data_IF_140300346822
#
_entry.id   IF_140300346822
#
_cell.length_a   1.000
_cell.length_b   1.000
_cell.length_c   1.000
_cell.angle_alpha   90.00
_cell.angle_beta   90.00
_cell.angle_gamma   90.00
#
_symmetry.space_group_name_H-M   'P 1'
#
loop_
_entity.id
_entity.type
_entity.pdbx_description
1 polymer ?
#
# COMPACT_ATOMS: atom_id res chain seq x y z
N UNK A 1 -3.79 -8.61 -28.49
CA UNK A 1 -2.40 -8.91 -28.50
C UNK A 1 -1.40 -8.06 -29.01
N UNK A 2 -1.20 -7.45 -27.42
CA UNK A 2 -0.26 -6.65 -27.17
C UNK A 2 1.09 -7.35 -27.43
N UNK A 3 1.70 -8.46 -28.07
CA UNK A 3 3.02 -8.70 -28.32
C UNK A 3 4.18 -7.61 -27.30
N UNK A 4 3.90 -7.14 -26.30
CA UNK A 4 5.50 -6.50 -25.56
C UNK A 4 6.66 -7.39 -26.03
N UNK A 5 7.47 -6.82 -27.02
CA UNK A 5 8.72 -7.27 -27.20
C UNK A 5 9.38 -7.82 -25.74
N UNK A 6 9.66 -8.77 -25.71
CA UNK A 6 10.18 -9.87 -24.91
C UNK A 6 11.83 -9.37 -24.18
N UNK A 7 11.89 -7.78 -25.32
CA UNK A 7 13.29 -7.43 -24.08
C UNK A 7 13.12 -6.22 -23.48
N UNK A 8 11.85 -5.34 -23.37
CA UNK A 8 11.44 -4.56 -22.84
C UNK A 8 11.30 -4.69 -21.44
N UNK A 9 11.92 -4.01 -20.27
CA UNK A 9 11.19 -4.22 -19.07
C UNK A 9 10.41 -2.94 -18.24
N UNK A 10 9.35 -3.35 -18.31
CA UNK A 10 8.54 -2.23 -17.45
C UNK A 10 8.53 -2.12 -16.59
N UNK A 11 8.96 -0.72 -16.46
CA UNK A 11 8.97 0.05 -14.65
C UNK A 11 7.53 0.05 -14.39
N UNK A 12 7.06 -0.68 -13.57
CA UNK A 12 5.29 -0.24 -13.09
C UNK A 12 5.78 1.16 -12.05
N UNK A 13 6.73 0.80 -11.03
CA UNK A 13 6.36 2.16 -10.31
C UNK A 13 7.76 2.83 -10.48
N UNK A 14 7.60 4.09 -9.96
CA UNK A 14 8.89 4.77 -10.43
C UNK A 14 8.63 6.15 -9.11
N UNK A 15 9.95 6.90 -8.71
CA UNK A 15 9.99 7.74 -7.87
C UNK A 15 9.26 8.84 -7.82
N UNK A 16 9.71 9.19 -6.51
CA UNK A 16 8.28 10.64 -6.25
C UNK A 16 8.19 11.69 -7.32
N UNK A 17 9.59 12.01 -7.76
CA UNK A 17 10.02 13.26 -8.32
C UNK A 17 10.02 13.29 -9.75
N UNK A 18 9.78 11.53 -10.30
CA UNK A 18 9.57 11.80 -11.87
C UNK A 18 8.07 11.50 -12.06
N UNK A 19 8.19 12.52 -13.16
CA UNK A 19 6.82 13.34 -13.86
C UNK A 19 5.88 11.92 -13.62
N UNK A 20 5.80 10.53 -13.92
CA UNK A 20 5.88 9.11 -14.28
C UNK A 20 5.25 8.60 -12.25
N UNK A 21 5.82 9.73 -11.71
CA UNK A 21 5.85 8.85 -10.27
C UNK A 21 4.85 7.94 -9.74
N UNK A 22 5.09 6.99 -9.49
CA UNK A 22 3.99 6.23 -9.22
C UNK A 22 4.89 4.62 -7.91
N UNK A 23 4.02 5.03 -6.31
CA UNK A 23 4.51 4.71 -5.49
C UNK A 23 3.78 4.29 -4.58
N UNK A 24 4.39 3.91 -3.37
CA UNK A 24 3.73 2.75 -2.22
C UNK A 24 4.27 3.29 -1.28
N UNK A 25 3.68 4.14 -0.27
CA UNK A 25 4.45 4.25 1.17
C UNK A 25 3.60 3.00 2.56
N UNK A 26 3.59 2.90 3.06
CA UNK A 26 3.38 2.51 4.33
C UNK A 26 3.89 3.07 5.44
N UNK A 27 3.53 2.89 6.78
CA UNK A 27 3.80 2.91 8.01
C UNK A 27 2.66 3.30 9.36
N UNK A 28 3.18 3.95 10.34
CA UNK A 28 2.57 4.42 11.36
C UNK A 28 2.73 6.01 11.30
N UNK A 29 1.39 6.48 11.59
CA UNK A 29 1.14 8.04 11.89
C UNK A 29 0.77 8.10 14.16
N UNK A 30 0.76 8.79 14.14
CA UNK A 30 0.31 9.43 15.55
C UNK A 30 0.16 10.60 15.55
N UNK A 31 -1.12 10.46 16.66
CA UNK A 31 -1.87 12.20 16.79
C UNK A 31 -0.88 12.83 17.68
N UNK A 32 0.12 12.66 18.70
CA UNK A 32 1.28 12.87 19.71
C UNK A 32 1.86 13.27 18.50
N UNK A 33 1.80 14.90 18.70
CA UNK A 33 2.68 16.00 17.88
C UNK A 33 4.37 15.98 18.05
N UNK A 34 4.50 15.18 19.46
CA UNK A 34 5.52 15.56 19.79
C UNK A 34 6.74 14.47 19.91
N UNK A 35 5.98 13.28 18.89
CA UNK A 35 6.49 12.03 18.94
C UNK A 35 7.34 11.91 17.51
N UNK A 36 8.15 12.18 17.08
CA UNK A 36 8.85 11.89 15.90
C UNK A 36 9.04 10.61 15.05
N UNK A 37 8.43 10.39 14.03
CA UNK A 37 8.09 9.15 13.05
C UNK A 37 8.70 9.49 11.98
N UNK A 38 8.92 8.15 11.30
CA UNK A 38 9.86 8.15 10.00
C UNK A 38 9.27 9.24 8.85
N UNK A 39 9.84 9.63 7.88
CA UNK A 39 9.18 10.50 7.04
C UNK A 39 9.98 10.45 5.77
N UNK A 40 9.20 11.14 4.52
CA UNK A 40 10.18 10.43 3.48
C UNK A 40 11.60 11.27 3.15
N UNK A 41 12.25 11.51 4.08
CA UNK A 41 13.84 11.83 4.58
C UNK A 41 14.61 11.26 5.43
N UNK A 42 13.86 9.83 6.36
CA UNK A 42 14.45 9.25 7.09
C UNK A 42 15.47 8.15 6.55
N UNK A 43 16.50 8.09 6.81
CA UNK A 43 17.30 7.22 5.94
C UNK A 43 17.32 5.73 7.00
N UNK A 44 17.01 5.11 6.30
CA UNK A 44 16.41 3.87 7.21
C UNK A 44 17.99 2.83 7.06
N UNK A 45 18.36 1.69 8.43
CA UNK A 45 19.55 1.10 8.10
C UNK A 45 19.20 -0.38 7.77
N UNK A 46 19.66 -0.97 7.01
CA UNK A 46 19.61 -2.38 6.18
C UNK A 46 20.08 -2.90 6.97
N UNK A 47 19.49 -4.17 7.76
CA UNK A 47 20.20 -5.45 8.24
C UNK A 47 19.95 -6.53 7.28
N UNK A 48 21.68 -7.72 7.39
CA UNK A 48 21.31 -8.89 6.71
C UNK A 48 21.16 -8.36 5.15
N UNK A 49 20.95 -9.15 4.24
CA UNK A 49 20.80 -9.20 2.73
C UNK A 49 20.47 -7.70 2.31
N UNK A 50 21.23 -7.15 1.35
CA UNK A 50 20.41 -5.56 0.87
C UNK A 50 19.91 -5.98 -0.26
N UNK A 51 19.23 -6.96 -0.59
CA UNK A 51 18.36 -7.64 -1.86
C UNK A 51 17.47 -8.32 -1.85
N UNK A 52 16.47 -7.52 -2.21
CA UNK A 52 14.44 -8.27 -1.89
C UNK A 52 14.90 -9.22 -3.24
N UNK A 53 14.04 -10.63 -2.69
CA UNK A 53 14.29 -12.01 -3.56
C UNK A 53 13.12 -12.58 -2.83
N UNK A 54 12.42 -13.58 -3.77
CA UNK A 54 11.40 -14.45 -3.20
C UNK A 54 11.96 -15.41 -1.76
N UNK A 55 13.14 -15.79 -2.12
CA UNK A 55 13.82 -16.27 -0.80
C UNK A 55 14.78 -15.26 0.44
N UNK A 56 14.59 -14.21 0.38
CA UNK A 56 15.53 -13.62 0.98
C UNK A 56 14.53 -12.08 1.24
N UNK A 57 14.04 -11.61 2.35
CA UNK A 57 13.24 -10.92 2.59
C UNK A 57 14.72 -9.64 3.25
N UNK A 58 14.13 -8.33 3.31
CA UNK A 58 14.68 -7.02 3.31
C UNK A 58 14.45 -6.58 4.46
N UNK A 59 15.39 -6.23 5.94
CA UNK A 59 14.95 -5.99 7.46
C UNK A 59 15.46 -4.23 7.45
N UNK A 60 14.10 -3.41 7.74
CA UNK A 60 15.00 -1.89 7.94
C UNK A 60 14.36 -0.98 9.33
N UNK A 61 15.31 -0.69 9.41
CA UNK A 61 15.07 -0.03 11.08
C UNK A 61 15.66 1.23 10.70
N UNK A 62 14.58 1.89 11.42
CA UNK A 62 15.04 3.40 11.59
C UNK A 62 14.46 3.60 13.35
N UNK A 63 15.24 4.14 13.77
CA UNK A 63 15.14 4.82 15.76
C UNK A 63 15.13 6.35 15.81
N UNK A 64 14.02 6.80 16.35
CA UNK A 64 14.34 8.09 17.12
C UNK A 64 14.87 8.20 17.88
N UNK A 65 15.37 9.66 18.07
CA UNK A 65 16.35 9.59 19.43
C UNK A 65 15.44 10.02 20.89
N UNK A 66 14.07 9.62 20.72
CA UNK A 66 13.12 9.72 21.63
C UNK A 66 13.03 8.08 22.66
N UNK A 67 13.60 7.37 22.07
CA UNK A 67 13.59 5.54 22.44
C UNK A 67 12.55 4.79 22.01
N UNK A 68 12.15 5.70 20.54
CA UNK A 68 11.24 4.97 19.83
C UNK A 68 11.87 3.87 18.42
N UNK A 69 12.06 2.88 18.60
CA UNK A 69 12.18 2.23 17.07
C UNK A 69 10.86 2.23 16.29
N UNK A 70 11.17 1.91 14.68
CA UNK A 70 10.59 1.36 13.60
C UNK A 70 11.39 0.40 13.12
N UNK A 71 10.65 -1.04 12.47
CA UNK A 71 10.92 -1.89 12.02
C UNK A 71 9.98 -2.07 10.96
N UNK A 72 10.50 -2.68 9.29
CA UNK A 72 10.08 -3.10 8.57
C UNK A 72 10.66 -4.48 7.80
N UNK A 73 9.82 -5.54 8.04
CA UNK A 73 10.54 -6.50 7.28
C UNK A 73 9.59 -6.84 6.00
N UNK A 74 10.50 -6.64 4.70
CA UNK A 74 9.73 -6.58 3.56
C UNK A 74 9.92 -7.89 2.57
N UNK A 75 8.52 -8.86 2.08
CA UNK A 75 9.37 -10.27 1.46
C UNK A 75 8.42 -10.07 0.41
N UNK A 76 8.97 -11.07 -0.96
CA UNK A 76 8.22 -10.56 -2.02
C UNK A 76 7.97 -12.43 -2.35
N UNK A 77 6.60 -12.58 -2.97
CA UNK A 77 6.33 -14.32 -3.71
C UNK A 77 7.33 -14.12 -5.14
N UNK A 78 6.69 -15.53 -5.80
CA UNK A 78 7.17 -15.05 -7.22
C UNK A 78 5.72 -14.92 -8.10
N UNK A 79 5.10 -14.09 -7.84
CA UNK A 79 3.85 -13.81 -8.24
C UNK A 79 4.14 -12.13 -8.37
N UNK A 80 4.85 -11.33 -7.40
CA UNK A 80 4.70 -9.95 -7.01
C UNK A 80 3.73 -9.76 -5.92
N UNK A 81 3.50 -10.59 -4.93
CA UNK A 81 2.51 -10.27 -3.40
C UNK A 81 3.98 -10.03 -2.57
N UNK A 82 3.90 -8.76 -2.23
CA UNK A 82 4.71 -8.36 -1.13
C UNK A 82 4.09 -8.20 0.01
N UNK A 83 4.79 -8.72 1.08
CA UNK A 83 3.84 -8.78 2.59
C UNK A 83 5.02 -7.67 3.14
N UNK A 84 4.53 -6.30 4.04
CA UNK A 84 4.91 -5.95 4.95
C UNK A 84 4.55 -6.21 6.05
N UNK A 85 5.82 -6.50 7.03
CA UNK A 85 5.82 -6.66 8.48
C UNK A 85 6.03 -5.46 8.88
N UNK A 86 5.19 -4.53 10.20
CA UNK A 86 5.76 -3.52 10.49
C UNK A 86 5.86 -3.60 11.83
N UNK A 87 6.84 -3.25 12.65
CA UNK A 87 6.97 -2.94 13.91
C UNK A 87 7.30 -1.30 14.76
N UNK A 88 6.65 -1.41 15.54
CA UNK A 88 7.26 0.19 16.80
C UNK A 88 7.59 -0.84 18.34
N UNK A 89 8.34 -0.39 18.63
CA UNK A 89 9.57 -0.94 19.58
C UNK A 89 10.01 0.23 20.52
N UNK A 90 8.93 0.57 22.18
CA UNK A 90 9.22 2.03 22.97
C UNK A 90 10.08 0.83 24.10
N UNK A 91 10.89 1.68 24.28
CA UNK A 91 12.22 1.58 25.24
C UNK A 91 12.11 2.54 26.48
N UNK A 92 10.61 3.40 26.34
CA UNK A 92 10.36 4.66 27.29
C UNK A 92 9.31 3.94 28.04
N UNK A 93 9.41 4.61 29.38
CA UNK A 93 8.65 4.85 30.32
C UNK A 93 6.81 5.23 29.37
N UNK A 94 6.68 5.88 28.84
CA UNK A 94 5.39 6.24 28.38
C UNK A 94 4.76 5.14 27.53
N UNK A 95 2.96 5.71 27.11
CA UNK A 95 2.53 5.31 26.57
C UNK A 95 2.39 5.97 25.13
N UNK A 96 1.65 5.37 24.26
CA UNK A 96 1.93 6.18 23.03
C UNK A 96 0.58 5.40 22.19
N UNK A 97 0.17 6.08 21.09
CA UNK A 97 -0.88 5.74 20.21
C UNK A 97 -0.40 5.56 18.82
N UNK A 98 -0.43 4.43 17.96
CA UNK A 98 -0.24 4.28 16.48
C UNK A 98 -1.51 4.13 15.77
N UNK A 99 -1.79 4.68 14.25
CA UNK A 99 -2.48 4.12 13.38
C UNK A 99 -1.69 3.46 12.62
N UNK A 100 -1.68 2.32 11.86
CA UNK A 100 -1.18 1.72 10.55
C UNK A 100 -1.77 2.19 9.33
N UNK A 101 -0.74 2.73 8.43
CA UNK A 101 -1.09 3.11 7.31
C UNK A 101 -1.01 2.62 6.03
N UNK A 102 -1.19 2.58 4.90
CA UNK A 102 -0.45 2.81 3.51
C UNK A 102 -1.29 3.52 2.33
N UNK A 103 -0.69 3.77 1.66
CA UNK A 103 -0.71 4.88 0.35
C UNK A 103 -0.21 4.29 -0.93
N UNK A 104 -1.26 4.73 -1.85
CA UNK A 104 -0.17 4.35 -3.34
C UNK A 104 -0.18 6.20 -3.73
N UNK A 105 0.51 6.46 -4.21
CA UNK A 105 0.32 7.86 -4.76
C UNK A 105 1.04 7.49 -6.32
N UNK A 106 0.18 8.50 -7.38
CA UNK A 106 0.23 8.75 -8.58
C UNK A 106 0.27 9.96 -8.83
N UNK A 107 1.03 10.50 -9.72
CA UNK A 107 2.11 12.17 -10.16
C UNK A 107 0.61 12.16 -11.52
N UNK A 108 0.40 11.55 -12.37
CA UNK A 108 -0.33 11.75 -13.40
C UNK A 108 -1.43 10.67 -13.56
N UNK A 109 -2.55 10.75 -14.15
CA UNK A 109 -3.40 10.09 -14.69
C UNK A 109 -2.41 8.82 -16.31
N UNK A 110 -2.55 7.57 -16.41
CA UNK A 110 -1.89 7.13 -17.71
C UNK A 110 -2.64 8.37 -18.76
N UNK A 111 -2.36 7.95 -20.25
CA UNK A 111 -3.17 8.06 -21.11
C UNK A 111 -4.58 7.03 -21.23
N UNK A 112 -5.42 7.48 -21.34
CA UNK A 112 -6.43 6.32 -21.46
C UNK A 112 -6.85 6.27 -22.81
N UNK A 113 -6.38 5.31 -23.18
CA UNK A 113 -7.29 4.81 -24.62
C UNK A 113 -8.72 3.99 -24.62
N UNK A 114 -9.23 5.25 -25.01
CA UNK A 114 -10.87 4.94 -24.58
C UNK A 114 -11.23 3.59 -25.56
N UNK A 115 -11.03 2.49 -25.52
CA UNK A 115 -11.32 1.48 -26.37
C UNK A 115 -11.44 0.29 -25.03
N UNK A 116 -12.81 0.06 -24.89
CA UNK A 116 -13.35 -1.07 -23.85
C UNK A 116 -12.90 -1.35 -22.80
N UNK A 117 -14.04 -1.13 -22.02
CA UNK A 117 -15.03 -2.43 -20.78
C UNK A 117 -13.96 -2.80 -19.80
N UNK A 118 -12.52 -2.09 -19.48
CA UNK A 118 -12.49 -2.45 -18.05
C UNK A 118 -12.09 -1.03 -17.63
N UNK A 119 -12.35 -0.74 -16.10
CA UNK A 119 -11.84 0.56 -15.14
C UNK A 119 -10.57 1.08 -15.41
N UNK A 120 -10.37 1.62 -15.86
CA UNK A 120 -8.96 2.67 -15.32
C UNK A 120 -9.23 3.69 -14.18
N UNK A 121 -8.21 3.61 -13.27
CA UNK A 121 -8.55 4.32 -12.20
C UNK A 121 -8.75 3.67 -10.73
N UNK A 122 -9.11 4.79 -9.98
CA UNK A 122 -9.18 4.10 -8.95
C UNK A 122 -10.37 2.86 -8.04
N UNK A 123 -9.90 2.05 -7.75
CA UNK A 123 -10.61 0.97 -7.04
C UNK A 123 -10.34 0.25 -5.98
N UNK A 124 -11.88 -0.50 -5.70
CA UNK A 124 -11.69 -1.25 -4.24
C UNK A 124 -12.71 -2.35 -3.96
N UNK A 125 -12.71 -2.63 -3.01
CA UNK A 125 -13.70 -4.16 -2.65
C UNK A 125 -13.57 -3.16 -1.10
N UNK A 126 -14.78 -2.42 -0.52
CA UNK A 126 -15.04 -2.26 1.03
C UNK A 126 -16.29 -3.05 1.72
N UNK A 127 -15.94 -4.00 2.30
CA UNK A 127 -17.42 -4.99 2.91
C UNK A 127 -17.92 -5.74 1.32
N UNK A 128 -17.16 -6.31 0.81
CA UNK A 128 -18.07 -7.04 -0.57
C UNK A 128 -18.78 -5.83 -1.70
N UNK A 129 -18.43 -4.66 -1.17
CA UNK A 129 -19.07 -3.89 -2.18
C UNK A 129 -18.42 -3.42 -3.51
N UNK A 130 -17.78 -3.55 -4.65
CA UNK A 130 -16.99 -2.82 -5.60
C UNK A 130 -17.42 -1.75 -5.84
N UNK A 131 -15.70 -0.88 -6.02
CA UNK A 131 -16.17 1.00 -6.04
C UNK A 131 -14.99 1.26 -6.68
N UNK A 132 -15.41 2.02 -7.94
CA UNK A 132 -14.79 2.22 -9.15
C UNK A 132 -14.97 3.40 -9.03
N UNK A 133 -13.98 4.56 -9.19
CA UNK A 133 -13.74 6.18 -9.74
C UNK A 133 -12.72 6.50 -11.04
N UNK A 134 -13.51 6.42 -11.78
CA UNK A 134 -12.44 7.80 -12.88
C UNK A 134 -11.58 8.67 -12.37
N UNK A 135 -10.54 9.56 -12.60
CA UNK A 135 -9.43 10.09 -12.57
C UNK A 135 -9.83 11.31 -12.77
N UNK A 136 -10.75 11.60 -13.28
CA UNK A 136 -11.72 13.21 -13.34
C UNK A 136 -12.52 13.19 -12.33
N UNK A 137 -13.48 11.96 -12.09
CA UNK A 137 -14.63 11.81 -11.06
C UNK A 137 -13.91 12.31 -9.70
N UNK A 138 -12.47 11.35 -9.09
CA UNK A 138 -11.43 12.05 -7.79
C UNK A 138 -10.97 13.37 -8.21
N UNK A 139 -10.66 14.03 -8.94
CA UNK A 139 -10.09 15.52 -9.40
C UNK A 139 -11.24 16.70 -8.83
N UNK A 140 -12.24 16.18 -9.36
CA UNK A 140 -13.64 16.69 -8.57
C UNK A 140 -14.06 16.64 -6.97
N UNK A 141 -14.49 15.35 -6.97
CA UNK A 141 -14.62 15.04 -5.26
C UNK A 141 -14.37 14.02 -5.12
N UNK A 142 -13.33 14.29 -3.45
CA UNK A 142 -12.72 13.23 -2.68
C UNK A 142 -13.49 12.40 -2.49
N UNK A 143 -13.34 10.64 -2.37
CA UNK A 143 -14.21 9.66 -2.01
C UNK A 143 -13.63 9.09 -1.02
N UNK A 144 -14.49 8.79 0.50
CA UNK A 144 -14.05 8.09 1.54
C UNK A 144 -15.10 7.77 1.82
N UNK A 145 -14.76 6.42 3.01
CA UNK A 145 -15.46 5.38 3.25
C UNK A 145 -14.42 4.15 4.65
N UNK A 146 -15.05 4.20 5.45
CA UNK A 146 -14.64 3.02 6.24
C UNK A 146 -15.29 2.23 6.06
N UNK A 147 -14.60 0.91 6.47
CA UNK A 147 -14.63 -0.70 6.31
C UNK A 147 -13.94 -1.66 7.24
N UNK A 148 -14.50 -2.81 7.01
CA UNK A 148 -13.91 -4.08 8.21
C UNK A 148 -12.77 -4.76 7.57
N UNK A 149 -13.19 -4.72 6.20
CA UNK A 149 -12.29 -5.76 5.29
C UNK A 149 -12.48 -5.33 3.58
N UNK A 150 -11.27 -5.55 3.27
CA UNK A 150 -11.57 -5.43 1.80
C UNK A 150 -9.90 -5.05 1.38
N UNK A 151 -10.18 -4.76 -0.12
CA UNK A 151 -8.65 -3.80 -0.45
C UNK A 151 -9.08 -2.70 -1.45
N UNK A 152 -7.82 -1.69 -1.61
CA UNK A 152 -8.16 -0.68 -2.47
C UNK A 152 -6.40 -0.59 -3.17
N UNK A 153 -7.06 0.40 -4.59
CA UNK A 153 -5.79 0.35 -5.49
C UNK A 153 -6.00 1.45 -6.37
N UNK A 154 -5.37 1.06 -7.61
CA UNK A 154 -5.16 1.71 -8.99
C UNK A 154 -4.86 0.63 -9.98
N UNK A 155 -6.01 0.46 -10.66
CA UNK A 155 -5.77 -0.62 -11.74
C UNK A 155 -5.93 0.27 -13.34
N UNK A 156 -4.83 0.30 -13.89
CA UNK A 156 -4.24 0.05 -15.31
C UNK A 156 -5.00 -0.79 -16.18
N UNK A 157 -4.86 -0.95 -17.59
CA UNK A 157 -5.18 -1.69 -18.51
C UNK A 157 -4.96 -3.04 -18.33
N UNK A 158 -3.70 -2.64 -17.97
CA UNK A 158 -2.73 -4.16 -17.90
C UNK A 158 -1.98 -4.80 -16.92
N UNK A 159 -2.58 -3.71 -15.60
CA UNK A 159 -1.86 -3.58 -14.44
C UNK A 159 -2.48 -3.47 -13.32
N UNK A 160 -2.34 -3.90 -11.95
CA UNK A 160 -3.05 -3.58 -11.01
C UNK A 160 -1.72 -3.18 -10.03
N UNK A 161 -2.06 -2.33 -9.11
CA UNK A 161 -1.37 -1.88 -7.38
C UNK A 161 -2.57 -1.86 -6.78
N UNK A 162 -2.22 -2.80 -5.68
CA UNK A 162 -3.60 -2.46 -4.82
C UNK A 162 -2.91 -2.73 -3.24
N UNK A 163 -3.35 -2.37 -2.50
CA UNK A 163 -2.70 -2.79 -0.90
C UNK A 163 -4.03 -3.47 0.10
N UNK A 164 -3.95 -4.39 0.42
CA UNK A 164 -4.73 -5.52 1.69
C UNK A 164 -4.61 -4.86 3.17
N UNK A 165 -5.28 -3.65 3.69
CA UNK A 165 -4.72 -3.43 4.73
C UNK A 165 -5.13 -4.65 6.12
N UNK A 166 -4.25 -4.20 7.50
CA UNK A 166 -4.48 -5.64 7.68
C UNK A 166 -5.75 -6.36 8.65
N UNK A 167 -5.81 -7.57 8.26
CA UNK A 167 -7.20 -8.26 8.76
C UNK A 167 -7.97 -7.63 10.40
N UNK A 168 -8.83 -7.81 9.95
CA UNK A 168 -9.69 -7.65 11.52
C UNK A 168 -9.59 -6.95 12.09
N UNK A 169 -9.41 -5.68 11.63
CA UNK A 169 -8.97 -3.96 12.03
C UNK A 169 -10.11 -3.37 10.51
N UNK A 170 -10.98 -2.62 11.78
CA UNK A 170 -11.55 -0.93 10.97
C UNK A 170 -10.38 -0.30 10.41
N UNK A 171 -10.44 -0.26 9.15
CA UNK A 171 -9.88 1.23 8.61
C UNK A 171 -10.49 2.01 7.79
N UNK A 172 -10.29 3.49 7.66
CA UNK A 172 -10.94 4.11 6.85
C UNK A 172 -9.95 3.97 5.30
N UNK A 173 -10.80 4.01 4.62
CA UNK A 173 -10.36 4.25 2.95
C UNK A 173 -10.58 5.66 2.73
N UNK A 174 -9.59 6.11 1.47
CA UNK A 174 -9.60 7.59 1.11
C UNK A 174 -9.53 7.62 -0.10
N UNK A 175 -9.90 7.98 -1.32
CA UNK A 175 -9.00 8.40 -2.54
C UNK A 175 -9.29 10.13 -2.77
N UNK A 176 -8.16 10.59 -3.28
CA UNK A 176 -8.05 11.79 -3.31
C UNK A 176 -7.49 12.90 -4.34
N UNK A 177 -7.31 13.54 -4.83
CA UNK A 177 -6.78 14.33 -5.66
C UNK A 177 -5.76 15.90 -5.07
N UNK A 178 -4.75 16.08 -5.52
CA UNK A 178 -3.87 17.37 -4.64
C UNK A 178 -2.66 16.95 -5.41
N UNK A 179 -2.95 17.89 -6.56
CA UNK A 179 -2.08 17.59 -8.19
C UNK A 179 -1.14 16.21 -7.93
N UNK A 180 -1.90 15.21 -7.16
CA UNK A 180 -1.40 13.45 -7.62
C UNK A 180 -2.70 13.11 -6.89
N UNK A 181 -2.88 11.58 -7.81
CA UNK A 181 -4.00 10.70 -7.35
C UNK A 181 -3.18 9.67 -5.58
N UNK A 182 -4.22 9.55 -5.11
CA UNK A 182 -3.67 9.17 -3.87
C UNK A 182 -4.93 8.22 -3.54
N UNK A 183 -4.47 6.66 -2.93
CA UNK A 183 -5.12 5.73 -2.72
C UNK A 183 -4.62 5.38 -1.49
N UNK A 184 -5.54 5.31 -0.06
CA UNK A 184 -5.01 5.17 0.90
C UNK A 184 -5.91 4.95 2.16
N UNK A 185 -5.23 3.94 3.29
CA UNK A 185 -6.46 3.53 4.56
C UNK A 185 -5.54 4.35 5.37
N UNK A 186 -6.27 4.03 6.34
CA UNK A 186 -5.50 4.38 8.15
C UNK A 186 -6.66 3.96 8.99
N UNK A 187 -5.81 2.91 9.60
CA UNK A 187 -6.64 2.23 10.77
C UNK A 187 -7.49 3.38 11.57
N UNK A 188 -8.70 3.13 11.80
CA UNK A 188 -9.82 4.06 12.60
C UNK A 188 -9.41 3.69 14.26
N UNK A 189 -8.66 2.47 14.92
CA UNK A 189 -8.53 2.95 16.06
C UNK A 189 -7.02 2.82 16.03
N UNK A 190 -6.64 3.10 17.37
CA UNK A 190 -5.08 3.48 18.19
C UNK A 190 -4.43 1.77 18.16
N UNK A 191 -3.25 1.24 17.92
CA UNK A 191 -2.46 0.71 17.95
C UNK A 191 -1.82 1.38 19.54
N UNK A 192 -2.06 0.57 20.50
CA UNK A 192 -1.68 0.87 22.07
C UNK A 192 -0.47 0.26 22.01
N UNK A 193 0.87 1.34 22.36
CA UNK A 193 2.47 0.80 22.70
C UNK A 193 2.30 1.10 23.89
N UNK A 194 2.22 0.08 25.24
CA UNK A 194 2.66 0.37 26.35
C UNK A 194 4.27 0.84 26.43
N UNK A 195 4.43 1.13 27.85
CA UNK A 195 5.96 1.07 28.16
C UNK A 195 6.66 -0.07 28.24
N UNK A 196 7.80 0.03 27.48
CA UNK A 196 8.78 -1.16 27.14
C UNK A 196 7.97 -1.88 26.58
N UNK A 197 7.45 -2.03 25.71
CA UNK A 197 6.57 -2.75 24.84
C UNK A 197 7.21 -2.57 23.79
N UNK A 198 5.84 -2.89 22.45
CA UNK A 198 5.85 -3.42 20.75
C UNK A 198 4.69 -3.75 20.60
N UNK A 199 4.42 -3.26 19.34
CA UNK A 199 3.46 -3.58 18.66
C UNK A 199 3.77 -3.69 17.19
N UNK A 200 2.65 -4.67 16.51
CA UNK A 200 2.81 -5.08 15.24
C UNK A 200 2.30 -5.01 14.78
N UNK A 201 1.91 -4.95 13.07
CA UNK A 201 1.41 -4.98 11.95
C UNK A 201 1.66 -5.47 10.40
N UNK A 202 0.77 -6.19 9.80
CA UNK A 202 0.98 -6.87 8.75
C UNK A 202 -0.25 -6.48 7.85
N UNK A 203 0.59 -6.07 6.73
CA UNK A 203 -0.41 -5.61 5.39
C UNK A 203 0.36 -6.05 4.22
N UNK A 204 -0.05 -6.30 3.01
CA UNK A 204 0.23 -6.69 2.18
C UNK A 204 -0.29 -5.66 0.87
N UNK A 205 0.72 -6.20 -0.16
CA UNK A 205 0.52 -5.17 -1.47
C UNK A 205 1.07 -6.26 -2.85
N UNK A 206 -0.10 -5.87 -4.23
CA UNK A 206 0.30 -6.77 -4.78
C UNK A 206 0.24 -5.66 -6.08
N UNK A 207 1.15 -5.58 -6.88
CA UNK A 207 2.04 -5.22 -7.89
C UNK A 207 1.91 -5.64 -9.20
N UNK A 208 1.25 -5.99 -9.83
CA UNK A 208 1.64 -7.68 -10.93
C UNK A 208 0.70 -6.76 -11.92
N UNK A 209 0.79 -7.59 -13.25
CA UNK A 209 0.31 -8.00 -14.27
C UNK A 209 -1.28 -8.70 -13.90
N UNK A 210 -2.30 -7.62 -15.34
CA UNK A 210 -3.98 -8.42 -15.02
C UNK A 210 -3.80 -9.90 -15.76
N UNK A 211 -2.98 -11.11 -14.90
CA UNK A 211 -3.29 -12.07 -15.55
C UNK A 211 -4.45 -12.91 -14.71
N UNK A 212 -4.88 -13.66 -15.45
CA UNK A 212 -5.92 -14.38 -14.54
C UNK A 212 -5.93 -15.33 -13.83
N UNK A 213 -4.71 -16.27 -14.38
CA UNK A 213 -3.75 -17.31 -13.22
C UNK A 213 -3.73 -16.26 -12.15
N UNK A 214 -2.60 -15.23 -12.27
CA UNK A 214 -2.35 -14.67 -10.83
C UNK A 214 -3.20 -13.89 -9.99
N UNK A 215 -4.48 -13.51 -10.80
CA UNK A 215 -5.25 -12.23 -10.34
C UNK A 215 -6.48 -13.28 -9.37
N UNK A 216 -6.50 -14.47 -10.13
CA UNK A 216 -7.90 -15.32 -8.99
C UNK A 216 -6.80 -15.93 -8.13
N UNK A 217 -5.96 -16.31 -8.62
CA UNK A 217 -4.70 -16.94 -7.22
C UNK A 217 -4.85 -16.52 -5.99
N UNK A 218 -4.78 -14.98 -6.33
CA UNK A 218 -4.97 -14.25 -5.15
C UNK A 218 -5.97 -13.69 -4.53
N UNK A 219 -7.35 -13.84 -5.36
CA UNK A 219 -8.31 -14.05 -5.19
C UNK A 219 -8.88 -14.94 -3.78
N UNK A 220 -8.18 -15.75 -4.37
CA UNK A 220 -8.88 -17.29 -3.34
C UNK A 220 -7.42 -17.41 -2.37
N UNK A 221 -5.93 -17.49 -2.55
CA UNK A 221 -5.41 -17.54 -1.40
C UNK A 221 -5.57 -16.64 -0.22
N UNK A 222 -5.62 -15.28 -0.48
CA UNK A 222 -5.97 -14.36 0.30
C UNK A 222 -7.61 -13.79 1.13
N UNK A 223 -8.32 -14.55 0.05
CA UNK A 223 -9.57 -14.52 0.58
C UNK A 223 -9.70 -12.91 0.44
N UNK A 224 -9.77 -12.41 -0.55
CA UNK A 224 -10.42 -10.95 -1.23
C UNK A 224 -11.27 -10.98 -1.98
N UNK A 225 -12.62 -10.76 -1.56
CA UNK A 225 -13.39 -10.38 -1.93
C UNK A 225 -13.71 -9.63 -3.87
N UNK A 226 -14.59 -10.05 -4.97
CA UNK A 226 -14.14 -9.60 -5.95
C UNK A 226 -12.74 -8.63 -6.56
N UNK A 227 -11.30 -8.99 -6.64
CA UNK A 227 -10.53 -8.78 -7.21
C UNK A 227 -10.25 -9.80 -7.94
N UNK A 228 -10.94 -10.83 -8.59
CA UNK A 228 -11.10 -11.31 -10.11
C UNK A 228 -11.68 -10.23 -11.05
N UNK A 229 -12.71 -9.61 -10.48
CA UNK A 229 -13.27 -8.56 -11.26
C UNK A 229 -12.30 -7.06 -11.68
N UNK A 230 -11.42 -6.93 -11.85
CA UNK A 230 -9.87 -6.29 -12.02
C UNK A 230 -9.50 -6.36 -12.97
N UNK A 231 -10.15 -7.80 -13.97
CA UNK A 231 -9.47 -8.45 -15.56
C UNK A 231 -10.42 -8.03 -16.09
#
# INVERSE_FOLDING_TARGET
NVVLNSSEKVNLLAPRNSKEGYLIESGFITTDKNVEIPNSNSIWSVSGNNKLTAQSPIKLTWANDQGITFEKEISIDDKFLFTVKQRVINSTNNKYDFYSYGQIIRNEAPEITNFYILHEGLVATLDDELIEEDYDDIEEKKFTRNAQKGWLGIGDKYWITSLIPPKGKEFKTTFDYKNKFRVNFVGTEPLELNSNSSIEDKMQIIVAAKRVDVIDGYAESLKIDKFDLTI
#
